data_IF_392998072851
#
_entry.id   IF_392998072851
#
_cell.length_a   1.000
_cell.length_b   1.000
_cell.length_c   1.000
_cell.angle_alpha   90.00
_cell.angle_beta   90.00
_cell.angle_gamma   90.00
#
_symmetry.space_group_name_H-M   'P 1'
#
loop_
_entity.id
_entity.type
_entity.pdbx_description
1 polymer ?
#
# COMPACT_ATOMS: atom_id res chain seq x y z
N UNK A 1 12.79 10.69 -3.00
CA UNK A 1 11.51 10.59 -1.97
C UNK A 1 12.03 9.46 -1.02
N UNK A 2 12.59 8.85 -1.28
CA UNK A 2 13.59 7.53 -0.17
C UNK A 2 13.66 8.15 1.31
N UNK A 3 14.25 9.61 1.24
CA UNK A 3 14.57 10.02 2.70
C UNK A 3 13.86 10.32 3.18
N UNK A 4 12.10 10.95 2.77
CA UNK A 4 11.36 11.29 3.46
C UNK A 4 10.58 10.09 4.26
N UNK A 5 10.24 8.91 3.84
CA UNK A 5 9.52 7.96 4.07
C UNK A 5 10.43 6.76 5.19
N UNK A 6 11.81 7.26 5.00
CA UNK A 6 12.74 6.49 6.26
C UNK A 6 12.92 7.95 6.81
N UNK A 7 12.46 9.03 6.93
CA UNK A 7 12.35 10.01 8.24
C UNK A 7 10.99 9.88 9.13
N UNK A 8 9.86 9.55 8.03
CA UNK A 8 8.70 9.41 9.00
C UNK A 8 8.95 7.97 9.75
N UNK A 9 8.88 7.34 9.31
CA UNK A 9 9.10 5.61 9.94
C UNK A 9 10.28 5.90 11.31
N UNK A 10 11.21 6.63 11.08
CA UNK A 10 12.46 7.09 12.61
C UNK A 10 11.28 7.94 13.12
N UNK A 11 10.59 8.85 13.04
CA UNK A 11 9.97 9.51 13.93
C UNK A 11 8.81 8.82 14.37
N UNK A 12 8.14 8.01 13.49
CA UNK A 12 6.80 7.59 14.19
C UNK A 12 7.35 5.89 15.43
N UNK A 13 8.52 5.52 14.65
CA UNK A 13 9.25 4.33 15.84
C UNK A 13 9.88 5.42 17.03
N UNK A 14 10.19 6.59 17.18
CA UNK A 14 10.68 7.52 18.43
C UNK A 14 9.74 7.25 19.03
N UNK A 15 8.55 7.64 18.90
CA UNK A 15 6.66 7.62 19.70
C UNK A 15 6.23 6.28 19.82
N UNK A 16 6.59 5.34 19.56
CA UNK A 16 6.19 4.22 19.87
C UNK A 16 4.95 3.71 18.77
N UNK A 17 5.02 4.57 17.81
CA UNK A 17 3.32 4.29 16.86
C UNK A 17 3.92 3.24 16.22
N UNK A 18 3.33 2.76 15.42
CA UNK A 18 3.60 1.39 14.56
C UNK A 18 3.45 2.48 13.20
N UNK A 19 4.24 1.92 11.97
CA UNK A 19 3.66 3.11 10.92
C UNK A 19 2.94 2.54 9.65
N UNK A 20 1.88 3.26 10.23
CA UNK A 20 0.38 2.62 9.57
C UNK A 20 -0.09 4.05 8.85
N UNK A 21 -1.33 3.63 7.69
CA UNK A 21 -1.41 4.79 6.97
C UNK A 21 -2.00 6.12 7.96
N UNK A 22 -3.19 5.74 8.79
CA UNK A 22 -3.30 6.48 10.02
C UNK A 22 -2.54 7.50 10.36
N UNK A 23 -1.62 6.67 10.71
CA UNK A 23 -0.26 7.70 11.31
C UNK A 23 0.50 8.54 10.34
N UNK A 24 0.22 7.74 9.42
CA UNK A 24 1.28 8.40 7.65
C UNK A 24 0.63 9.75 7.51
N UNK A 25 -1.01 10.05 7.54
CA UNK A 25 -1.39 11.05 7.19
C UNK A 25 -1.56 12.44 7.69
N UNK A 26 -0.82 11.78 9.22
CA UNK A 26 -0.03 13.06 9.85
C UNK A 26 0.48 13.73 9.51
N UNK A 27 1.87 13.30 8.86
CA UNK A 27 3.01 13.51 8.50
C UNK A 27 2.54 14.52 6.59
N UNK A 28 1.73 13.43 5.99
CA UNK A 28 1.28 14.15 4.63
C UNK A 28 1.12 15.77 5.04
N UNK A 29 -0.17 15.65 5.64
CA UNK A 29 -0.61 17.25 6.35
C UNK A 29 0.06 18.31 6.84
N UNK A 30 1.43 17.93 7.51
CA UNK A 30 2.64 18.91 7.56
C UNK A 30 3.87 19.03 6.13
N UNK A 31 3.52 18.09 5.60
CA UNK A 31 4.26 18.34 4.43
C UNK A 31 3.82 18.73 3.07
N UNK A 32 2.67 19.36 3.59
CA UNK A 32 2.09 20.11 2.32
C UNK A 32 1.85 21.70 2.60
N UNK A 33 2.31 21.86 3.53
CA UNK A 33 2.27 23.44 3.85
C UNK A 33 3.68 24.06 3.66
N UNK A 34 3.94 25.06 2.84
CA UNK A 34 4.98 25.63 1.93
C UNK A 34 5.35 27.01 3.11
N UNK A 35 4.93 27.28 3.73
CA UNK A 35 5.45 28.43 5.01
C UNK A 35 5.13 27.94 6.51
N UNK A 36 6.45 27.40 6.68
CA UNK A 36 5.99 26.59 8.22
C UNK A 36 6.33 27.78 9.44
N UNK A 37 5.57 27.47 10.05
CA UNK A 37 6.13 28.32 11.54
C UNK A 37 6.26 27.71 13.20
N UNK A 38 6.89 28.29 13.46
CA UNK A 38 7.34 27.47 15.00
C UNK A 38 5.60 26.81 15.74
N UNK A 39 4.94 27.14 15.53
CA UNK A 39 3.73 27.05 16.29
C UNK A 39 3.11 25.72 15.30
N UNK A 40 2.93 25.67 13.93
CA UNK A 40 2.77 24.64 13.17
C UNK A 40 3.81 22.95 13.81
N UNK A 41 5.15 23.27 13.85
CA UNK A 41 5.42 22.37 14.71
C UNK A 41 5.63 21.72 16.18
N UNK A 42 4.95 22.98 16.90
CA UNK A 42 4.35 22.69 18.38
C UNK A 42 3.31 21.50 17.98
N UNK A 43 2.25 22.63 17.41
CA UNK A 43 0.88 21.47 16.98
C UNK A 43 1.19 20.46 16.34
N UNK A 44 2.16 20.13 15.73
CA UNK A 44 2.53 18.63 15.15
C UNK A 44 2.76 17.67 16.20
N UNK A 45 4.42 18.37 17.47
CA UNK A 45 4.58 17.43 18.07
C UNK A 45 3.69 17.01 19.05
N UNK A 46 2.56 18.24 19.66
CA UNK A 46 1.52 17.75 20.28
C UNK A 46 0.11 16.77 19.63
N UNK A 47 0.19 16.44 18.35
CA UNK A 47 -0.58 15.83 17.66
C UNK A 47 -0.34 14.28 17.45
N UNK A 48 1.21 14.38 17.85
CA UNK A 48 2.02 12.86 17.90
C UNK A 48 1.82 12.42 19.14
N UNK A 49 2.30 13.30 20.18
CA UNK A 49 2.28 13.11 21.65
C UNK A 49 0.62 12.51 21.78
N UNK A 50 -0.32 12.82 21.65
CA UNK A 50 -1.90 12.48 21.81
C UNK A 50 -1.82 11.59 21.01
N UNK A 51 -0.98 10.74 19.83
CA UNK A 51 -1.51 9.48 19.15
C UNK A 51 -1.11 8.23 19.43
N UNK A 52 0.36 8.80 20.22
CA UNK A 52 0.74 8.10 20.82
C UNK A 52 0.32 7.55 22.29
N UNK A 53 -0.13 8.45 22.93
CA UNK A 53 -0.63 8.29 24.22
C UNK A 53 -2.02 7.64 23.47
N UNK A 54 -3.16 7.69 23.01
CA UNK A 54 -4.13 7.37 22.27
C UNK A 54 -3.59 5.48 22.09
N UNK A 55 -2.75 5.66 21.44
CA UNK A 55 -2.28 4.20 21.17
C UNK A 55 -1.65 3.32 22.33
N UNK A 56 -1.26 4.21 23.28
CA UNK A 56 -0.79 3.07 24.39
C UNK A 56 -2.20 2.58 25.54
N UNK A 57 -3.03 3.78 25.41
CA UNK A 57 -4.12 3.03 26.11
C UNK A 57 -5.40 2.01 25.61
N UNK A 58 -4.83 1.31 23.84
CA UNK A 58 -5.58 0.76 23.55
C UNK A 58 -5.57 -0.88 24.00
N UNK A 59 -6.68 -1.65 23.90
CA UNK A 59 -6.77 -2.85 24.57
C UNK A 59 -5.98 -3.81 24.37
N UNK A 60 -4.76 -4.45 24.75
CA UNK A 60 -3.65 -5.14 23.88
C UNK A 60 -5.09 -6.69 23.18
N UNK A 61 -4.81 -6.60 21.77
CA UNK A 61 -5.67 -7.75 21.07
C UNK A 61 -4.21 -8.50 20.93
N UNK A 62 -4.75 -10.08 20.77
CA UNK A 62 -3.69 -10.90 20.10
C UNK A 62 -3.71 -10.97 18.30
N UNK A 63 -2.94 -11.10 17.89
CA UNK A 63 -2.69 -11.07 16.43
C UNK A 63 -4.18 -11.30 15.30
N UNK A 64 -4.28 -12.64 15.91
CA UNK A 64 -6.47 -13.57 16.22
C UNK A 64 -7.16 -12.34 15.92
N UNK A 65 -7.20 -11.53 17.00
CA UNK A 65 -8.42 -11.24 17.53
C UNK A 65 -8.03 -9.64 16.45
N UNK A 66 -7.15 -9.19 16.32
CA UNK A 66 -7.17 -8.08 15.21
C UNK A 66 -7.19 -8.58 14.38
N UNK A 67 -6.88 -9.62 13.47
CA UNK A 67 -7.55 -9.59 12.48
C UNK A 67 -9.11 -9.89 12.36
N UNK A 68 -9.51 -10.62 13.55
CA UNK A 68 -10.95 -10.97 13.50
C UNK A 68 -11.69 -8.88 13.32
N UNK A 69 -11.22 -8.47 14.05
CA UNK A 69 -11.71 -7.55 14.29
C UNK A 69 -11.61 -6.59 12.79
N UNK A 70 -10.52 -6.55 12.33
CA UNK A 70 -9.70 -6.30 11.43
C UNK A 70 -11.38 -6.57 9.91
N UNK A 71 -11.57 -7.40 10.00
CA UNK A 71 -12.54 -8.07 9.33
C UNK A 71 -13.88 -7.74 9.04
N UNK A 72 -14.24 -7.72 10.98
CA UNK A 72 -15.48 -6.93 11.50
C UNK A 72 -15.92 -5.91 10.90
N UNK A 73 -15.05 -4.58 10.92
CA UNK A 73 -14.60 -2.60 10.66
C UNK A 73 -13.83 -2.71 8.92
N UNK A 74 -14.14 -4.36 8.38
CA UNK A 74 -13.21 -3.84 6.57
C UNK A 74 -12.53 -2.62 7.15
N UNK A 75 -11.20 -2.97 7.67
CA UNK A 75 -10.02 -2.08 7.50
C UNK A 75 -9.17 -2.42 6.57
N UNK A 76 -8.34 -1.79 6.20
CA UNK A 76 -6.96 -1.61 4.93
C UNK A 76 -5.80 -2.76 5.23
N UNK A 77 -5.33 -3.85 4.69
CA UNK A 77 -3.90 -4.61 5.27
C UNK A 77 -3.08 -3.25 5.64
N UNK A 78 -3.04 -2.21 4.93
CA UNK A 78 -1.71 -1.13 5.39
C UNK A 78 -2.15 -0.48 6.46
N UNK A 79 -3.17 -0.48 7.26
CA UNK A 79 -3.54 -0.19 8.52
C UNK A 79 -3.16 -1.78 9.31
N UNK A 80 -3.27 -3.19 8.91
CA UNK A 80 -3.48 -4.44 10.10
C UNK A 80 -2.12 -4.70 9.87
N UNK A 81 -1.40 -4.68 8.99
CA UNK A 81 -0.33 -5.32 9.32
C UNK A 81 1.07 -5.17 9.79
N UNK A 82 1.06 -3.74 9.87
CA UNK A 82 2.21 -3.06 10.92
C UNK A 82 1.87 -3.19 12.65
N UNK A 83 0.52 -3.38 12.44
CA UNK A 83 -0.07 -3.68 14.05
C UNK A 83 0.39 -4.73 14.75
N UNK A 84 0.53 -6.14 13.65
CA UNK A 84 0.71 -7.24 14.20
C UNK A 84 2.20 -7.38 15.18
N UNK A 85 1.84 -8.41 15.55
CA UNK A 85 3.39 -8.62 16.59
C UNK A 85 4.38 -9.21 15.63
N UNK A 86 4.18 -9.44 14.13
CA UNK A 86 5.47 -9.74 13.36
C UNK A 86 5.98 -8.32 12.84
N UNK A 87 5.53 -7.67 13.01
CA UNK A 87 5.79 -5.83 12.53
C UNK A 87 5.95 -6.04 10.86
N UNK A 88 5.34 -6.47 10.36
CA UNK A 88 4.99 -7.09 9.09
C UNK A 88 5.04 -5.64 8.16
N UNK A 89 5.64 -5.63 7.32
CA UNK A 89 5.47 -4.29 5.98
C UNK A 89 4.89 -4.56 5.02
N UNK A 90 3.90 -4.13 4.49
CA UNK A 90 3.25 -4.36 3.43
C UNK A 90 3.51 -4.51 2.52
N UNK A 91 3.67 -6.07 2.26
CA UNK A 91 4.24 -6.51 0.78
C UNK A 91 3.46 -7.50 0.57
N UNK A 92 3.46 -7.08 -1.32
CA UNK A 92 2.17 -7.80 -2.34
C UNK A 92 2.07 -9.33 -1.76
N UNK A 93 2.67 -10.01 -0.90
CA UNK A 93 2.24 -11.49 -0.78
C UNK A 93 1.29 -11.10 0.52
N UNK A 94 1.78 -10.27 1.22
CA UNK A 94 1.24 -10.07 2.60
C UNK A 94 -0.36 -9.79 2.36
N UNK A 95 -0.08 -8.64 1.55
CA UNK A 95 -1.48 -7.60 1.13
C UNK A 95 -2.22 -8.62 -0.13
N UNK A 96 -2.05 -9.63 -0.59
CA UNK A 96 -2.61 -10.74 -1.35
C UNK A 96 -3.59 -11.67 -0.35
N UNK A 97 -2.74 -12.33 0.92
CA UNK A 97 -2.81 -13.27 1.56
C UNK A 97 -4.25 -12.58 2.52
N UNK A 98 -4.22 -10.97 2.65
CA UNK A 98 -5.01 -10.75 3.51
C UNK A 98 -6.51 -10.09 2.83
N UNK A 99 -5.94 -9.36 1.65
CA UNK A 99 -6.95 -8.58 1.18
C UNK A 99 -7.87 -9.90 0.07
N UNK A 100 -7.59 -11.20 -0.37
CA UNK A 100 -8.48 -12.22 -1.59
C UNK A 100 -8.36 -12.72 -0.26
N UNK A 101 -7.25 -13.70 0.26
CA UNK A 101 -7.44 -15.13 1.04
C UNK A 101 -8.33 -15.05 2.17
N UNK A 102 -8.11 -13.88 3.30
CA UNK A 102 -8.41 -13.59 4.66
C UNK A 102 -10.07 -12.94 4.51
N UNK A 103 -10.10 -11.52 3.66
CA UNK A 103 -11.19 -10.72 3.56
C UNK A 103 -12.32 -11.73 2.51
N UNK A 104 -11.88 -12.11 1.54
CA UNK A 104 -12.54 -12.46 0.41
C UNK A 104 -12.98 -14.12 0.44
N UNK A 105 -12.00 -15.05 1.08
CA UNK A 105 -12.14 -15.93 0.65
C UNK A 105 -12.56 -16.87 2.10
N UNK A 106 -12.58 -16.19 3.05
CA UNK A 106 -12.79 -16.11 4.77
C UNK A 106 -12.01 -17.38 5.16
N UNK A 107 -10.86 -17.34 4.74
CA UNK A 107 -10.19 -18.43 5.49
C UNK A 107 -10.09 -18.13 7.11
N UNK A 108 -9.60 -19.02 7.90
CA UNK A 108 -9.14 -18.67 9.40
C UNK A 108 -7.84 -18.27 9.31
N UNK A 109 -7.91 -17.38 10.18
CA UNK A 109 -6.90 -16.06 11.10
C UNK A 109 -5.46 -16.61 11.21
N UNK A 110 -5.60 -18.00 11.86
CA UNK A 110 -4.24 -18.85 12.38
C UNK A 110 -3.97 -19.42 11.46
N UNK A 111 -4.59 -19.70 10.46
CA UNK A 111 -3.91 -20.57 9.26
C UNK A 111 -3.29 -18.96 8.35
N UNK A 112 -3.28 -18.03 8.16
CA UNK A 112 -3.33 -16.37 7.11
C UNK A 112 -1.86 -16.49 8.55
N UNK A 113 -1.97 -16.20 9.90
CA UNK A 113 -0.80 -15.66 10.15
C UNK A 113 0.55 -16.93 10.40
N UNK A 114 -0.20 -18.01 10.69
CA UNK A 114 1.86 -18.59 10.37
C UNK A 114 2.17 -19.08 9.39
N UNK A 115 1.60 -18.48 7.65
CA UNK A 115 1.80 -18.32 6.93
C UNK A 115 2.72 -17.25 6.82
N UNK A 116 2.06 -15.98 7.18
CA UNK A 116 2.85 -14.74 7.29
C UNK A 116 3.98 -15.14 8.11
N UNK A 117 4.40 -15.77 9.25
CA UNK A 117 5.11 -15.80 9.81
C UNK A 117 6.43 -16.64 8.99
N UNK A 118 6.00 -17.66 8.55
CA UNK A 118 6.80 -18.27 7.74
C UNK A 118 7.63 -17.39 6.85
N UNK A 119 6.84 -16.75 5.81
CA UNK A 119 7.41 -16.27 5.16
C UNK A 119 8.40 -14.90 5.20
N UNK A 120 8.06 -14.37 7.02
CA UNK A 120 8.46 -13.30 7.43
C UNK A 120 10.11 -14.10 8.12
N UNK A 121 9.95 -15.16 8.57
CA UNK A 121 11.29 -15.44 9.29
C UNK A 121 12.25 -16.16 8.38
N UNK A 122 11.60 -16.42 7.01
CA UNK A 122 12.38 -16.72 5.81
C UNK A 122 12.49 -15.29 4.90
N UNK A 123 12.32 -14.58 5.11
CA UNK A 123 12.77 -13.44 4.30
C UNK A 123 12.44 -13.18 3.26
N UNK A 124 11.39 -14.15 2.44
CA UNK A 124 10.81 -14.81 0.95
C UNK A 124 9.85 -13.83 0.47
N UNK A 125 9.23 -13.16 0.95
CA UNK A 125 7.82 -12.32 0.20
C UNK A 125 8.52 -11.20 -0.21
N UNK A 126 10.17 -11.10 -1.02
CA UNK A 126 10.17 -10.04 -2.05
C UNK A 126 10.34 -11.38 -3.24
N UNK A 127 10.82 -12.30 -3.07
CA UNK A 127 10.92 -13.44 -3.66
C UNK A 127 9.77 -13.65 -4.62
N UNK A 128 8.86 -14.00 -3.22
CA UNK A 128 7.47 -14.52 -3.90
C UNK A 128 6.90 -13.45 -4.77
N UNK A 129 6.49 -12.43 -4.63
CA UNK A 129 6.11 -10.91 -5.36
C UNK A 129 6.64 -11.19 -6.95
N UNK A 130 8.46 -11.80 -7.02
CA UNK A 130 9.10 -12.10 -8.81
C UNK A 130 8.04 -12.92 -9.03
N UNK A 131 7.92 -14.33 -8.21
CA UNK A 131 7.42 -15.61 -9.16
C UNK A 131 5.69 -14.87 -8.87
N UNK A 132 5.16 -14.67 -8.59
CA UNK A 132 4.05 -13.66 -8.48
C UNK A 132 3.75 -13.01 -9.77
N UNK A 133 4.65 -12.24 -10.07
CA UNK A 133 4.62 -11.96 -11.73
C UNK A 133 5.15 -12.70 -13.02
N UNK A 134 5.81 -13.38 -12.41
CA UNK A 134 6.63 -14.47 -13.95
C UNK A 134 6.43 -15.92 -13.37
N UNK A 135 5.98 -16.88 -13.03
CA UNK A 135 5.63 -17.65 -12.50
C UNK A 135 7.09 -19.06 -13.00
N UNK A 136 7.46 -18.63 -13.99
CA UNK A 136 8.60 -19.41 -14.85
C UNK A 136 9.92 -19.21 -13.70
N UNK A 137 9.88 -18.22 -12.91
CA UNK A 137 11.00 -18.02 -11.79
C UNK A 137 10.70 -19.01 -10.70
N UNK A 138 10.00 -19.71 -10.34
CA UNK A 138 10.09 -20.74 -9.82
C UNK A 138 10.43 -22.05 -10.08
N UNK A 139 10.38 -22.22 -11.35
CA UNK A 139 11.51 -23.44 -11.66
C UNK A 139 13.18 -23.39 -11.74
N UNK A 140 13.88 -21.82 -11.11
CA UNK A 140 14.74 -21.45 -11.18
C UNK A 140 15.13 -21.95 -10.06
N UNK A 141 16.82 -22.75 -10.00
CA UNK A 141 17.34 -23.86 -8.84
C UNK A 141 17.17 -22.47 -7.82
N UNK A 142 17.46 -21.87 -7.58
CA UNK A 142 17.49 -20.64 -6.59
C UNK A 142 16.27 -20.09 -6.24
N UNK A 143 15.17 -20.88 -6.98
CA UNK A 143 13.85 -20.92 -5.74
C UNK A 143 13.36 -22.31 -5.65
N UNK A 144 14.03 -23.15 -5.69
CA UNK A 144 13.59 -24.97 -4.78
C UNK A 144 13.24 -24.69 -3.30
N UNK A 145 13.58 -23.73 -2.76
CA UNK A 145 13.83 -23.69 -1.28
C UNK A 145 12.30 -23.25 -1.16
N UNK A 146 11.90 -22.42 -1.40
CA UNK A 146 9.92 -22.04 -1.57
C UNK A 146 9.40 -23.25 -1.87
N UNK A 147 9.67 -24.00 -2.61
CA UNK A 147 8.68 -25.45 -3.01
C UNK A 147 8.96 -26.51 -1.23
N UNK A 148 10.22 -25.76 -0.91
CA UNK A 148 10.56 -26.90 0.09
C UNK A 148 9.93 -26.46 1.55
N UNK A 149 9.68 -25.32 1.31
CA UNK A 149 9.41 -24.53 2.35
C UNK A 149 7.38 -24.85 2.81
N UNK A 150 6.79 -25.60 1.80
CA UNK A 150 5.32 -25.83 1.88
C UNK A 150 4.40 -25.26 2.14
N UNK A 151 4.42 -23.61 1.89
CA UNK A 151 3.54 -22.91 1.91
C UNK A 151 2.26 -22.95 1.14
N UNK A 152 1.05 -23.14 2.26
CA UNK A 152 -0.33 -23.33 1.99
C UNK A 152 -1.16 -22.75 0.87
N UNK A 153 -0.43 -21.09 0.86
CA UNK A 153 -1.30 -20.42 -0.43
C UNK A 153 -0.45 -20.41 -1.58
N UNK A 154 0.36 -20.30 -1.60
CA UNK A 154 1.22 -20.32 -2.72
C UNK A 154 0.61 -20.56 -4.39
N UNK A 155 0.10 -21.86 -4.04
CA UNK A 155 -0.68 -22.30 -5.40
C UNK A 155 -1.97 -21.34 -5.69
N UNK A 156 -2.56 -20.45 -4.66
CA UNK A 156 -3.69 -19.95 -4.89
C UNK A 156 -2.75 -18.26 -5.17
N UNK A 157 -1.91 -17.78 -4.64
CA UNK A 157 -1.20 -16.64 -4.96
C UNK A 157 -0.68 -16.67 -6.64
N UNK A 158 0.10 -17.76 -7.03
CA UNK A 158 0.57 -17.79 -8.39
C UNK A 158 -0.64 -17.54 -9.51
N UNK A 159 -2.12 -17.83 -9.02
CA UNK A 159 -3.04 -18.48 -9.57
C UNK A 159 -3.83 -16.85 -9.82
N UNK A 160 -3.85 -16.30 -8.53
CA UNK A 160 -4.70 -14.92 -8.57
C UNK A 160 -4.16 -13.83 -8.28
N UNK A 161 -2.36 -13.43 -7.90
CA UNK A 161 -1.86 -12.41 -8.06
C UNK A 161 -2.02 -11.54 -9.26
N UNK A 162 -1.47 -12.18 -9.96
CA UNK A 162 -1.49 -11.10 -11.69
C UNK A 162 -2.94 -10.34 -11.59
N UNK A 163 -4.00 -11.25 -11.35
CA UNK A 163 -5.43 -10.14 -11.57
C UNK A 163 -5.32 -9.20 -10.44
N UNK A 164 -4.84 -9.47 -9.24
CA UNK A 164 -5.04 -9.20 -7.83
C UNK A 164 -4.38 -7.79 -8.18
N UNK A 165 -2.72 -7.77 -8.78
CA UNK A 165 -2.01 -6.84 -8.97
C UNK A 165 -2.75 -5.95 -10.26
N UNK A 166 -3.39 -6.34 -11.42
CA UNK A 166 -3.85 -5.65 -12.04
C UNK A 166 -4.73 -4.56 -11.51
N UNK A 167 -6.02 -5.18 -10.94
CA UNK A 167 -6.91 -4.67 -10.10
C UNK A 167 -6.40 -4.02 -9.35
N UNK A 168 -5.98 -3.76 -8.14
CA UNK A 168 -5.46 -3.03 -6.68
C UNK A 168 -3.90 -2.25 -6.69
N UNK A 169 -3.08 -2.57 -7.65
CA UNK A 169 -2.00 -2.34 -7.72
C UNK A 169 -1.71 -1.10 -8.92
N UNK A 170 -1.68 -1.95 -9.92
CA UNK A 170 -1.29 -0.73 -11.38
C UNK A 170 -2.11 0.53 -11.65
N UNK A 171 -3.66 0.43 -10.77
CA UNK A 171 -4.28 1.68 -10.79
C UNK A 171 -3.94 2.52 -9.75
N UNK A 172 -2.60 2.66 -8.81
CA UNK A 172 -2.11 3.94 -8.01
C UNK A 172 -0.96 4.09 -8.95
N UNK A 173 -0.85 3.60 -9.94
CA UNK A 173 0.53 4.31 -10.64
C UNK A 173 -0.34 5.33 -12.06
N UNK A 174 -1.50 5.61 -11.77
CA UNK A 174 -2.04 6.82 -12.06
C UNK A 174 -1.50 8.59 -11.85
N UNK A 175 -0.20 8.56 -11.51
CA UNK A 175 0.48 9.75 -12.29
C UNK A 175 0.21 9.99 -13.31
N UNK A 176 -0.13 11.57 -13.25
CA UNK A 176 -0.06 12.25 -14.66
C UNK A 176 1.45 12.75 -15.37
N UNK A 177 2.07 12.79 -14.67
CA UNK A 177 3.63 13.35 -14.90
C UNK A 177 4.28 11.95 -15.17
N UNK A 178 3.77 10.56 -15.74
CA UNK A 178 4.63 9.58 -16.05
C UNK A 178 4.80 10.27 -17.85
N UNK A 179 6.47 10.41 -17.81
CA UNK A 179 6.23 10.58 -19.46
C UNK A 179 6.44 9.51 -20.62
N UNK A 180 6.18 8.53 -20.46
CA UNK A 180 5.48 7.64 -21.11
C UNK A 180 4.20 7.41 -21.41
N UNK A 181 3.29 8.73 -20.39
CA UNK A 181 1.96 8.80 -20.65
C UNK A 181 1.72 8.99 -22.31
N UNK A 182 2.09 8.30 -22.95
CA UNK A 182 0.93 8.73 -24.23
C UNK A 182 -0.15 8.69 -24.49
N UNK A 183 -0.56 10.19 -24.11
CA UNK A 183 -2.09 10.67 -23.96
C UNK A 183 -2.30 10.28 -25.84
N UNK A 184 -2.25 9.35 -26.29
CA UNK A 184 -2.95 8.93 -27.77
C UNK A 184 -4.71 8.87 -27.66
N UNK A 185 -5.21 9.59 -26.82
CA UNK A 185 -6.44 10.19 -26.59
C UNK A 185 -7.06 11.82 -27.19
N UNK A 186 -5.98 12.35 -27.85
CA UNK A 186 -6.09 14.04 -27.85
C UNK A 186 -5.89 14.28 -29.15
N UNK A 187 -6.75 13.49 -29.98
CA UNK A 187 -6.89 13.62 -31.56
C UNK A 187 -8.12 14.49 -32.09
N UNK A 188 -7.93 15.21 -31.46
CA UNK A 188 -9.25 16.16 -31.54
C UNK A 188 -9.21 17.31 -30.87
N UNK A 189 -8.63 17.96 -30.65
CA UNK A 189 -8.32 19.42 -30.95
C UNK A 189 -7.77 19.90 -31.88
N UNK A 190 -8.69 20.97 -32.18
CA UNK A 190 -8.38 21.39 -33.66
C UNK A 190 -6.68 22.90 -32.93
N UNK A 191 -5.70 22.87 -33.80
CA UNK A 191 -4.22 23.92 -33.98
C UNK A 191 -4.80 25.07 -33.49
N UNK A 192 -4.83 25.56 -32.72
CA UNK A 192 -5.02 27.53 -32.84
C UNK A 192 -4.22 28.14 -33.45
N UNK A 193 -3.06 27.41 -34.45
CA UNK A 193 -2.64 28.16 -35.30
C UNK A 193 -2.71 28.01 -36.69
N UNK A 194 -4.25 27.07 -36.92
CA UNK A 194 -4.55 26.68 -38.28
C UNK A 194 -5.08 28.07 -38.78
N UNK A 195 -4.19 28.74 -40.08
CA UNK A 195 -4.61 29.97 -40.70
C UNK A 195 -6.20 30.24 -41.18
N UNK A 196 -7.00 28.65 -40.82
CA UNK A 196 -8.09 29.16 -41.19
C UNK A 196 -8.99 29.43 -39.90
N UNK A 197 -8.56 29.39 -39.21
CA UNK A 197 -9.77 30.06 -37.65
C UNK A 197 -10.00 31.20 -37.53
N UNK A 198 -10.25 32.14 -38.79
CA UNK A 198 -10.61 32.97 -38.96
C UNK A 198 -12.30 33.69 -39.32
N UNK A 199 -12.71 32.55 -39.77
CA UNK A 199 -14.36 32.13 -39.82
C UNK A 199 -15.46 31.90 -39.26
N UNK A 200 -15.05 31.46 -37.93
CA UNK A 200 -16.43 31.39 -37.58
C UNK A 200 -16.74 32.79 -36.59
N UNK A 201 -17.66 32.95 -37.15
CA UNK A 201 -18.29 34.41 -36.35
C UNK A 201 -19.22 33.84 -35.40
N UNK A 202 -18.72 34.66 -34.16
CA UNK A 202 -19.66 34.22 -32.79
C UNK A 202 -21.57 34.30 -33.36
N UNK A 203 -22.41 33.29 -32.96
CA UNK A 203 -23.59 33.52 -32.92
C UNK A 203 -24.53 34.29 -32.03
N UNK A 204 -25.17 35.00 -32.48
CA UNK A 204 -25.42 36.13 -31.68
C UNK A 204 -26.44 36.31 -30.71
N UNK A 205 -25.98 35.18 -29.96
CA UNK A 205 -26.84 35.12 -29.02
C UNK A 205 -27.27 33.89 -27.93
N UNK A 206 -26.06 34.26 -26.94
CA UNK A 206 -25.78 34.06 -25.43
C UNK A 206 -26.27 35.14 -24.91
#
# INVERSE_FOLDING_TARGET
MLKMVETEQALMTYYGLPFTLKYSELFQFFALKEDFVLADIAEFILSLEEAANEYILQPVLTDVQLLQQAKENSLKAEDVLPELSLHLQPQHYYLFLYDVLFLQEDIDAAAILQEMQLVSENQIAGRLHLIGIDNMLLAEEDNNDIWEMGLQFLGDFMGGYPRYAEENLCNKSANPFDPDYDDDDDDDKPDPFDPDYNDIKPDPFI
#
